data_IF_276076532515
#
_entry.id   IF_276076532515
#
_cell.length_a   1.000
_cell.length_b   1.000
_cell.length_c   1.000
_cell.angle_alpha   90.00
_cell.angle_beta   90.00
_cell.angle_gamma   90.00
#
_symmetry.space_group_name_H-M   'P 1'
#
loop_
_entity.id
_entity.type
_entity.pdbx_description
1 polymer ?
#
# COMPACT_ATOMS: atom_id res chain seq x y z
N UNK A 1 -11.36 9.96 39.83
CA UNK A 1 -11.82 10.79 39.36
C UNK A 1 -13.41 10.48 39.18
N UNK A 2 -14.61 11.14 38.93
CA UNK A 2 -15.92 10.70 38.62
C UNK A 2 -15.82 10.25 37.48
N UNK A 3 -16.86 10.00 37.54
CA UNK A 3 -17.18 8.69 36.25
C UNK A 3 -18.68 9.70 35.62
N UNK A 4 -18.21 10.02 34.35
CA UNK A 4 -19.34 10.96 33.82
C UNK A 4 -20.27 10.17 32.39
N UNK A 5 -21.50 9.84 32.68
CA UNK A 5 -22.54 9.42 31.55
C UNK A 5 -22.57 9.98 30.34
N UNK A 6 -21.83 9.25 29.30
CA UNK A 6 -21.93 9.47 28.30
C UNK A 6 -23.36 10.17 27.08
N UNK A 7 -23.09 11.38 26.68
CA UNK A 7 -24.78 11.95 26.38
C UNK A 7 -25.40 11.06 25.54
N UNK A 8 -24.88 10.75 24.26
CA UNK A 8 -26.11 9.72 23.03
C UNK A 8 -25.59 8.53 23.47
N UNK A 9 -24.50 7.69 24.25
CA UNK A 9 -24.30 6.46 24.07
C UNK A 9 -24.25 6.17 25.54
N UNK A 10 -25.17 6.19 26.21
CA UNK A 10 -25.50 5.82 27.87
C UNK A 10 -27.23 5.23 27.82
N UNK A 11 -27.11 4.23 27.20
CA UNK A 11 -28.49 3.62 26.90
C UNK A 11 -28.97 3.24 28.76
N UNK A 12 -30.32 3.66 28.94
CA UNK A 12 -30.63 3.36 30.28
C UNK A 12 -30.96 1.63 30.39
N UNK A 13 -31.52 1.09 29.20
CA UNK A 13 -31.46 -0.47 28.69
C UNK A 13 -30.35 -1.31 28.18
N UNK A 14 -29.15 -0.60 28.52
CA UNK A 14 -27.95 -1.14 27.87
C UNK A 14 -27.37 -1.91 29.04
N UNK A 15 -26.58 -3.11 27.98
CA UNK A 15 -26.58 -4.30 28.87
C UNK A 15 -24.85 -4.17 29.04
N UNK A 16 -24.20 -3.38 28.83
CA UNK A 16 -22.49 -3.22 28.67
C UNK A 16 -22.07 -2.19 29.16
N UNK A 17 -21.37 -1.74 30.08
CA UNK A 17 -20.57 -0.69 30.17
C UNK A 17 -18.90 -0.53 29.86
N UNK A 18 -18.77 0.64 29.15
CA UNK A 18 -17.63 0.47 28.23
C UNK A 18 -16.80 1.60 29.20
N UNK A 19 -15.32 1.94 29.53
CA UNK A 19 -15.44 3.09 30.05
C UNK A 19 -14.02 3.20 29.13
N UNK A 20 -13.90 5.03 28.59
CA UNK A 20 -12.39 5.31 28.17
C UNK A 20 -12.47 6.98 29.34
N UNK A 21 -11.49 6.84 29.81
CA UNK A 21 -10.68 7.83 30.69
C UNK A 21 -12.12 8.09 31.62
N UNK A 22 -12.47 8.91 31.84
CA UNK A 22 -13.91 9.54 32.58
C UNK A 22 -15.01 8.86 32.20
N UNK A 23 -15.34 8.61 31.12
CA UNK A 23 -16.41 8.76 30.39
C UNK A 23 -16.94 7.04 30.64
N UNK A 24 -18.03 6.78 30.91
CA UNK A 24 -19.15 6.24 30.45
C UNK A 24 -20.05 5.53 29.41
N UNK A 25 -19.87 4.64 29.03
CA UNK A 25 -20.92 4.28 27.56
C UNK A 25 -21.75 2.98 28.26
N UNK A 26 -23.34 3.33 27.93
CA UNK A 26 -23.71 2.32 28.69
C UNK A 26 -23.99 1.86 26.79
N UNK A 27 -24.15 0.21 26.61
CA UNK A 27 -24.66 -0.42 25.18
C UNK A 27 -25.14 -0.98 24.97
N UNK A 28 -25.90 -2.23 23.97
CA UNK A 28 -26.32 -3.05 23.83
C UNK A 28 -25.04 -3.97 22.94
N UNK A 29 -24.44 -5.03 24.29
CA UNK A 29 -23.99 -5.98 23.78
C UNK A 29 -24.11 -6.95 22.88
N UNK A 30 -25.31 -7.49 22.48
CA UNK A 30 -25.92 -8.29 21.74
C UNK A 30 -25.65 -7.34 20.06
N UNK A 31 -26.07 -6.61 20.06
CA UNK A 31 -25.30 -5.48 18.86
C UNK A 31 -24.32 -5.40 18.39
N UNK A 32 -23.68 -5.05 19.23
CA UNK A 32 -22.02 -5.18 19.46
C UNK A 32 -21.64 -6.51 18.62
N UNK A 33 -21.73 -7.65 19.30
CA UNK A 33 -21.26 -8.93 18.88
C UNK A 33 -22.21 -9.26 17.47
N UNK A 34 -23.25 -9.14 17.15
CA UNK A 34 -23.91 -9.49 15.66
C UNK A 34 -22.82 -9.11 14.67
N UNK A 35 -21.75 -8.03 15.32
CA UNK A 35 -21.12 -7.34 13.61
C UNK A 35 -19.64 -7.53 14.23
N UNK A 36 -19.28 -7.92 15.39
CA UNK A 36 -17.77 -8.21 16.15
C UNK A 36 -17.35 -9.03 16.72
N UNK A 37 -16.44 -9.86 15.72
CA UNK A 37 -16.61 -11.56 16.27
C UNK A 37 -15.58 -11.34 18.29
N UNK A 38 -14.88 -10.63 18.22
CA UNK A 38 -14.31 -10.14 19.26
C UNK A 38 -15.27 -10.00 20.44
N UNK A 39 -16.40 -9.31 20.54
CA UNK A 39 -17.91 -8.60 21.26
C UNK A 39 -18.83 -10.43 21.39
N UNK A 40 -18.82 -10.90 20.24
CA UNK A 40 -19.61 -11.97 20.08
C UNK A 40 -18.86 -13.81 20.92
N UNK A 41 -17.30 -13.30 20.75
CA UNK A 41 -16.54 -14.38 21.71
C UNK A 41 -16.35 -13.67 23.44
N UNK A 42 -16.81 -12.65 23.15
CA UNK A 42 -16.95 -11.94 25.01
C UNK A 42 -18.22 -12.73 25.41
N UNK A 43 -18.86 -12.51 24.71
CA UNK A 43 -20.38 -13.41 25.04
C UNK A 43 -20.80 -14.82 25.54
N UNK A 44 -20.00 -15.53 24.62
CA UNK A 44 -19.83 -17.01 24.74
C UNK A 44 -18.26 -17.69 25.73
N UNK A 45 -17.54 -16.61 26.48
CA UNK A 45 -16.57 -17.10 27.34
C UNK A 45 -16.74 -17.41 28.63
N UNK A 46 -16.68 -18.95 29.06
CA UNK A 46 -17.16 -19.31 30.51
C UNK A 46 -16.76 -18.12 31.81
N UNK A 47 -16.86 -17.67 32.37
CA UNK A 47 -16.39 -16.98 33.42
C UNK A 47 -15.90 -17.82 34.55
N UNK A 48 -14.39 -17.72 34.84
CA UNK A 48 -13.77 -18.54 36.24
C UNK A 48 -14.69 -18.61 37.22
N UNK A 49 -15.03 -19.18 38.17
CA UNK A 49 -16.07 -19.38 39.38
C UNK A 49 -15.51 -18.51 40.18
N UNK A 50 -16.53 -17.57 40.42
CA UNK A 50 -15.96 -16.19 41.66
C UNK A 50 -15.92 -15.14 41.20
N UNK A 51 -15.26 -15.32 39.84
CA UNK A 51 -15.11 -14.06 39.03
C UNK A 51 -16.52 -12.93 38.55
N UNK A 52 -16.44 -12.08 38.55
CA UNK A 52 -17.51 -11.00 37.82
C UNK A 52 -16.88 -10.71 36.43
N UNK A 53 -17.60 -10.77 35.63
CA UNK A 53 -17.55 -9.94 34.15
C UNK A 53 -17.51 -8.76 34.59
N UNK A 54 -16.96 -8.34 33.53
CA UNK A 54 -16.18 -6.85 33.10
C UNK A 54 -17.33 -6.06 31.86
N UNK A 55 -17.37 -5.17 32.66
CA UNK A 55 -18.59 -4.42 31.57
C UNK A 55 -20.01 -4.64 32.44
N UNK A 56 -20.11 -5.16 33.26
CA UNK A 56 -22.02 -5.61 34.11
C UNK A 56 -22.01 -4.10 34.42
N UNK A 57 -21.67 -3.32 35.47
CA UNK A 57 -22.16 -2.51 35.92
C UNK A 57 -21.16 -1.18 35.74
N UNK A 58 -21.48 0.26 36.32
CA UNK A 58 -21.00 1.47 36.35
C UNK A 58 -19.73 1.60 37.18
N UNK A 59 -19.63 0.88 38.38
CA UNK A 59 -18.76 0.37 39.18
C UNK A 59 -17.86 -0.74 38.66
N UNK A 60 -18.28 -1.40 37.76
CA UNK A 60 -17.14 -2.67 37.18
C UNK A 60 -17.27 -2.70 35.60
N UNK A 61 -16.61 -1.38 34.67
CA UNK A 61 -16.87 -1.32 33.43
C UNK A 61 -15.79 -2.09 32.67
N UNK A 62 -15.87 -2.20 31.60
CA UNK A 62 -14.83 -2.86 30.48
C UNK A 62 -13.56 -1.57 30.30
N UNK A 63 -12.39 -1.15 30.95
CA UNK A 63 -11.97 0.18 30.76
C UNK A 63 -10.87 -0.43 29.70
N UNK A 64 -11.44 0.18 28.28
CA UNK A 64 -10.66 0.53 27.28
C UNK A 64 -9.51 0.84 27.16
N UNK A 65 -8.21 0.04 26.65
CA UNK A 65 -7.14 1.05 26.45
C UNK A 65 -6.85 2.46 26.08
N UNK A 66 -6.31 3.43 26.40
CA UNK A 66 -6.11 5.06 26.34
C UNK A 66 -5.31 5.44 25.05
N UNK A 67 -4.67 4.46 24.18
CA UNK A 67 -4.43 4.52 22.65
C UNK A 67 -6.04 4.68 21.97
N UNK A 68 -7.40 4.39 22.21
CA UNK A 68 -8.55 4.66 21.92
C UNK A 68 -9.16 5.99 22.15
N UNK A 69 -8.79 7.21 21.55
CA UNK A 69 -9.88 7.93 22.11
C UNK A 69 -11.20 8.17 22.42
N UNK A 70 -11.94 8.66 22.76
CA UNK A 70 -13.44 8.67 23.20
C UNK A 70 -14.10 9.65 21.67
N UNK A 71 -13.57 10.17 21.23
CA UNK A 71 -13.86 10.50 20.08
C UNK A 71 -13.98 9.81 18.47
N UNK A 72 -12.56 8.87 18.61
CA UNK A 72 -12.58 7.47 17.98
C UNK A 72 -13.64 6.60 17.84
N UNK A 73 -13.71 6.41 19.68
CA UNK A 73 -14.84 5.06 19.91
C UNK A 73 -16.20 5.83 19.48
N UNK A 74 -17.06 7.17 19.46
CA UNK A 74 -17.85 7.88 19.32
C UNK A 74 -17.80 7.39 17.59
N UNK A 75 -17.19 7.85 16.77
CA UNK A 75 -17.61 7.39 15.14
C UNK A 75 -17.71 5.70 15.21
N UNK A 76 -17.06 5.05 16.33
CA UNK A 76 -17.18 3.51 15.69
C UNK A 76 -19.05 3.70 16.61
N UNK A 77 -19.29 4.12 17.29
CA UNK A 77 -20.80 4.00 17.89
C UNK A 77 -22.02 4.43 17.07
N UNK A 78 -21.78 5.65 16.06
CA UNK A 78 -22.04 6.18 15.25
C UNK A 78 -22.71 5.55 14.16
N UNK A 79 -21.38 4.41 13.83
CA UNK A 79 -21.55 3.57 12.69
C UNK A 79 -22.48 2.17 13.04
N UNK A 80 -22.29 1.85 14.18
CA UNK A 80 -22.86 0.64 14.83
C UNK A 80 -24.44 0.96 15.18
N UNK A 81 -24.67 2.53 15.26
CA UNK A 81 -26.66 2.42 15.87
C UNK A 81 -26.95 3.44 14.92
N UNK A 82 -26.19 3.89 14.18
CA UNK A 82 -27.09 5.06 13.33
C UNK A 82 -27.00 4.55 12.12
N UNK A 83 -25.81 3.64 11.63
CA UNK A 83 -25.42 2.53 10.40
C UNK A 83 -24.66 3.65 8.88
N UNK A 84 -24.38 3.15 7.87
CA UNK A 84 -23.92 4.24 6.67
C UNK A 84 -24.05 5.48 6.74
N UNK A 85 -22.89 6.33 6.70
CA UNK A 85 -23.40 7.31 5.93
C UNK A 85 -24.21 7.83 5.19
N UNK A 86 -25.15 8.80 4.11
CA UNK A 86 -25.70 8.64 3.18
C UNK A 86 -24.57 9.46 1.85
N UNK A 87 -23.82 9.99 2.69
CA UNK A 87 -22.67 10.84 1.70
C UNK A 87 -21.05 9.69 1.93
N UNK A 88 -20.01 10.64 1.40
CA UNK A 88 -19.06 10.84 1.03
C UNK A 88 -18.45 10.56 2.65
N UNK A 89 -17.63 9.70 3.74
CA UNK A 89 -17.22 10.13 5.07
C UNK A 89 -16.05 10.47 5.15
N UNK A 90 -15.74 11.34 6.30
CA UNK A 90 -14.45 12.44 5.87
C UNK A 90 -12.88 11.27 6.27
N UNK A 91 -12.41 11.91 5.37
CA UNK A 91 -10.74 10.74 5.84
C UNK A 91 -10.49 10.20 6.99
N UNK A 92 -10.90 11.06 8.41
CA UNK A 92 -10.58 10.89 9.53
C UNK A 92 -11.43 9.95 10.37
N UNK A 93 -12.94 10.24 9.51
CA UNK A 93 -14.15 8.75 10.15
C UNK A 93 -13.87 7.59 9.56
N UNK A 94 -13.08 7.51 7.79
CA UNK A 94 -12.76 6.34 7.49
C UNK A 94 -11.57 6.08 8.15
N UNK A 95 -10.51 6.21 8.49
CA UNK A 95 -9.44 5.68 8.96
C UNK A 95 -9.75 5.47 10.38
N UNK A 96 -10.41 6.01 10.84
CA UNK A 96 -10.77 5.70 12.39
C UNK A 96 -11.76 4.39 12.53
N UNK A 97 -12.10 4.61 11.48
CA UNK A 97 -13.24 3.17 11.38
C UNK A 97 -12.43 1.94 11.19
N UNK A 98 -11.48 1.76 10.08
CA UNK A 98 -10.68 1.05 9.63
C UNK A 98 -10.31 0.57 10.56
N UNK A 99 -9.14 1.54 11.71
CA UNK A 99 -8.46 0.96 13.26
C UNK A 99 -9.15 0.38 13.56
N UNK A 100 -10.53 0.66 14.12
CA UNK A 100 -11.02 0.07 15.04
C UNK A 100 -12.21 -1.48 14.67
N UNK A 101 -12.30 -1.34 13.16
CA UNK A 101 -13.27 -2.63 12.80
C UNK A 101 -11.78 -3.27 12.62
N UNK A 102 -10.67 -3.14 12.59
CA UNK A 102 -9.71 -4.00 12.16
C UNK A 102 -9.24 -4.46 13.41
N UNK A 103 -9.29 -3.69 14.72
CA UNK A 103 -8.93 -4.22 16.13
C UNK A 103 -10.02 -5.33 16.92
N UNK A 104 -11.28 -4.79 16.14
CA UNK A 104 -12.43 -5.67 17.27
C UNK A 104 -12.89 -6.40 15.93
N UNK A 105 -12.61 -6.70 15.00
CA UNK A 105 -13.16 -7.89 13.96
C UNK A 105 -14.26 -7.45 13.18
N UNK A 106 -14.56 -6.40 12.77
CA UNK A 106 -16.25 -6.06 12.45
C UNK A 106 -15.89 -6.11 10.88
N UNK A 107 -16.06 -7.12 10.28
CA UNK A 107 -15.86 -7.50 8.70
C UNK A 107 -16.64 -6.77 8.23
N UNK A 108 -17.94 -6.58 8.42
CA UNK A 108 -18.46 -5.51 7.50
C UNK A 108 -18.29 -3.94 7.51
N UNK A 109 -17.63 -3.50 8.65
CA UNK A 109 -16.81 -2.23 9.02
C UNK A 109 -15.75 -2.03 8.02
N UNK A 110 -14.91 -2.94 7.88
CA UNK A 110 -13.77 -2.70 7.09
C UNK A 110 -14.02 -2.91 5.35
N UNK A 111 -14.85 -3.56 4.97
CA UNK A 111 -15.66 -3.96 3.81
C UNK A 111 -16.40 -2.49 3.77
N UNK A 112 -17.35 -1.53 3.91
CA UNK A 112 -17.76 -0.41 3.96
C UNK A 112 -16.53 0.53 3.75
N UNK A 113 -15.52 0.87 4.67
CA UNK A 113 -14.70 1.40 5.18
C UNK A 113 -13.51 1.45 3.31
N UNK A 114 -13.35 0.06 3.11
CA UNK A 114 -12.76 -0.24 1.76
C UNK A 114 -13.31 0.50 0.45
N UNK A 115 -14.30 0.19 0.54
CA UNK A 115 -15.82 0.67 -0.92
C UNK A 115 -15.43 2.17 -0.63
N UNK A 116 -15.69 3.07 0.43
CA UNK A 116 -15.54 4.16 0.22
C UNK A 116 -14.48 5.13 0.34
N UNK A 117 -13.33 4.59 0.81
CA UNK A 117 -11.86 4.83 0.77
C UNK A 117 -11.83 5.22 -1.03
N UNK A 118 -11.43 4.86 -2.13
CA UNK A 118 -11.29 5.37 -3.47
C UNK A 118 -12.20 5.98 -3.82
N UNK A 119 -13.30 6.27 -3.37
CA UNK A 119 -14.04 7.65 -3.71
C UNK A 119 -13.94 8.66 -3.00
N UNK A 120 -12.82 8.93 -2.37
CA UNK A 120 -12.48 10.00 -1.83
C UNK A 120 -11.38 11.23 -2.93
N UNK A 121 -11.14 12.15 -2.59
CA UNK A 121 -10.31 12.84 -4.11
C UNK A 121 -8.56 12.73 -2.88
N UNK A 122 -8.68 13.12 -1.96
CA UNK A 122 -7.45 13.25 -0.97
C UNK A 122 -6.94 11.47 -0.25
N UNK A 123 -7.89 10.68 -0.60
CA UNK A 123 -7.09 9.19 -1.10
C UNK A 123 -5.74 9.07 -2.01
N UNK A 124 -4.91 9.67 -1.47
CA UNK A 124 -3.77 9.58 -2.00
C UNK A 124 -2.76 8.16 -2.25
N UNK A 125 -2.15 7.98 -3.07
CA UNK A 125 -1.33 6.43 -3.42
C UNK A 125 -0.43 6.58 -2.10
N UNK A 126 0.22 7.24 -1.43
CA UNK A 126 1.35 7.25 -0.21
C UNK A 126 -0.07 7.15 1.09
N UNK A 127 -0.73 7.53 1.25
CA UNK A 127 -2.41 6.99 2.17
C UNK A 127 -2.68 5.68 1.76
N UNK A 128 -2.55 5.24 0.14
CA UNK A 128 -3.32 3.86 0.04
C UNK A 128 -2.27 2.87 0.27
N UNK A 129 -1.06 3.20 0.05
CA UNK A 129 0.19 2.72 0.64
C UNK A 129 0.52 1.94 2.23
N UNK A 130 -0.09 3.39 2.90
CA UNK A 130 0.15 2.85 3.96
C UNK A 130 -1.45 2.25 4.81
N UNK A 131 -2.08 2.60 4.98
CA UNK A 131 -3.40 1.86 5.20
C UNK A 131 -3.41 0.60 4.91
N UNK A 132 -3.16 0.18 3.61
CA UNK A 132 -3.01 -1.03 3.33
C UNK A 132 -2.01 -1.90 3.60
N UNK A 133 -0.73 -1.02 4.03
CA UNK A 133 0.75 -1.83 4.78
C UNK A 133 -0.25 -2.31 6.37
N UNK A 134 -0.75 -1.01 6.74
CA UNK A 134 -1.18 -0.86 8.38
C UNK A 134 -2.47 -2.11 8.38
N UNK A 135 -3.24 -2.17 7.75
CA UNK A 135 -4.67 -2.70 8.16
C UNK A 135 -4.40 -3.98 7.41
N UNK A 136 -3.37 -4.51 6.60
CA UNK A 136 -3.46 -5.41 6.37
C UNK A 136 -4.44 -5.95 4.99
N UNK A 137 -4.42 -4.61 3.95
CA UNK A 137 -5.51 -4.51 2.65
C UNK A 137 -4.45 -4.86 1.37
N UNK A 138 -4.45 -5.84 1.27
CA UNK A 138 -3.09 -6.50 0.23
C UNK A 138 -3.78 -5.79 -1.21
N UNK A 139 -4.49 -5.80 -1.55
CA UNK A 139 -5.33 -5.07 -2.36
C UNK A 139 -4.95 -3.48 -2.87
N UNK A 140 -4.26 -2.72 -2.26
CA UNK A 140 -4.30 -1.72 -1.73
C UNK A 140 -2.62 -1.54 -2.18
N UNK A 141 -1.84 -2.31 -1.82
CA UNK A 141 -0.75 -2.17 -1.38
C UNK A 141 0.27 -1.90 -3.11
N UNK A 142 0.01 -2.76 -3.75
CA UNK A 142 0.86 -3.14 -5.01
C UNK A 142 0.43 -2.02 -6.15
N UNK A 143 -1.18 -1.86 -6.35
CA UNK A 143 -1.35 -0.51 -6.99
C UNK A 143 -1.38 0.99 -6.58
N UNK A 144 -1.05 1.18 -5.05
CA UNK A 144 -0.54 2.65 -4.89
C UNK A 144 1.13 2.38 -4.91
N UNK A 145 1.82 1.26 -4.39
CA UNK A 145 3.52 1.39 -4.68
C UNK A 145 4.21 2.00 -6.69
N UNK A 146 3.23 1.09 -7.41
CA UNK A 146 3.32 1.42 -8.69
C UNK A 146 2.87 2.36 -9.09
N UNK A 147 1.78 3.35 -8.60
CA UNK A 147 1.46 4.91 -8.43
C UNK A 147 3.04 6.22 -7.92
N UNK A 148 3.21 5.62 -7.06
CA UNK A 148 4.53 6.27 -6.34
C UNK A 148 5.86 5.88 -7.30
N UNK A 149 6.00 4.94 -7.58
CA UNK A 149 7.29 4.93 -8.51
C UNK A 149 7.03 5.25 -9.84
N UNK A 150 5.79 5.97 -10.55
CA UNK A 150 5.57 6.41 -11.86
C UNK A 150 5.61 7.83 -11.35
N UNK A 151 5.73 8.58 -10.26
CA UNK A 151 5.82 9.80 -9.94
C UNK A 151 7.02 10.34 -10.50
N UNK A 152 7.76 11.28 -10.90
CA UNK A 152 9.02 12.18 -10.89
C UNK A 152 9.79 12.38 -9.06
N UNK A 153 10.47 11.28 -9.07
CA UNK A 153 11.32 11.80 -7.82
C UNK A 153 11.63 13.01 -7.03
N UNK A 154 11.48 14.00 -7.78
CA UNK A 154 11.57 15.51 -7.34
C UNK A 154 9.82 15.53 -7.13
N UNK A 155 8.84 14.87 -7.15
CA UNK A 155 7.57 15.26 -6.39
C UNK A 155 7.48 14.19 -5.11
N UNK A 156 7.92 13.11 -4.82
CA UNK A 156 7.96 12.73 -3.68
C UNK A 156 9.05 13.96 -2.74
N UNK A 157 7.67 14.19 -1.51
CA UNK A 157 7.48 14.90 -0.64
C UNK A 157 8.32 14.26 0.86
N UNK A 158 8.59 14.81 2.14
CA UNK A 158 8.73 14.41 3.12
C UNK A 158 7.67 13.67 4.02
N UNK A 159 6.41 14.43 3.62
CA UNK A 159 5.22 13.71 4.29
C UNK A 159 5.13 11.90 3.62
N UNK A 160 5.30 12.12 2.18
CA UNK A 160 5.03 10.71 1.53
C UNK A 160 5.97 10.09 1.86
N UNK A 161 7.43 10.41 1.91
CA UNK A 161 8.59 9.19 2.11
C UNK A 161 8.07 8.95 4.06
N UNK A 162 7.44 9.79 4.72
CA UNK A 162 7.08 9.03 6.32
C UNK A 162 5.79 8.03 5.93
N UNK A 163 4.59 8.45 5.16
CA UNK A 163 3.84 7.44 5.19
C UNK A 163 4.26 6.39 4.43
N UNK A 164 5.13 6.34 3.57
CA UNK A 164 5.53 5.08 3.21
C UNK A 164 6.38 4.22 4.06
N UNK A 165 7.11 4.78 5.01
CA UNK A 165 8.12 4.39 5.53
C UNK A 165 9.59 3.97 5.17
N UNK A 166 10.47 3.37 5.94
CA UNK A 166 12.19 3.72 5.43
C UNK A 166 12.11 2.86 4.11
N UNK A 167 11.75 1.27 4.15
CA UNK A 167 12.28 0.32 3.58
C UNK A 167 11.52 0.26 2.32
N UNK A 168 10.23 0.46 2.51
CA UNK A 168 9.43 1.34 0.82
C UNK A 168 10.00 2.39 0.32
N UNK A 169 10.60 3.61 0.68
CA UNK A 169 11.27 4.53 0.56
C UNK A 169 12.47 4.07 -0.24
N UNK A 170 13.09 3.23 0.20
CA UNK A 170 14.55 2.86 0.31
C UNK A 170 14.37 2.16 -1.03
N UNK A 171 13.52 1.44 -1.04
CA UNK A 171 12.91 0.41 -2.29
C UNK A 171 13.05 1.01 -3.55
N UNK A 172 11.91 2.57 -3.28
CA UNK A 172 11.58 3.67 -4.39
C UNK A 172 12.93 4.28 -4.79
N UNK A 173 13.67 4.67 -4.41
CA UNK A 173 14.91 5.35 -4.44
C UNK A 173 15.71 5.02 -4.81
N UNK A 174 16.39 3.94 -4.72
CA UNK A 174 17.14 2.86 -5.73
C UNK A 174 16.60 2.22 -6.88
N UNK A 175 14.93 2.21 -6.70
CA UNK A 175 14.49 1.99 -8.19
C UNK A 175 14.88 2.84 -9.13
N UNK A 176 14.03 4.12 -8.87
CA UNK A 176 14.42 5.61 -9.76
C UNK A 176 16.18 5.67 -9.90
N UNK A 177 17.13 5.39 -9.13
CA UNK A 177 18.18 5.49 -9.05
C UNK A 177 19.04 4.52 -10.08
N UNK A 178 17.72 3.44 -10.00
CA UNK A 178 18.52 2.12 -10.93
C UNK A 178 17.94 2.73 -12.58
N UNK A 179 17.02 3.30 -13.00
CA UNK A 179 16.44 3.98 -13.86
C UNK A 179 16.61 4.54 -14.53
N UNK A 180 17.19 5.69 -13.63
CA UNK A 180 18.27 6.57 -14.02
C UNK A 180 19.12 6.56 -14.59
N UNK A 181 20.33 5.94 -13.91
CA UNK A 181 21.47 5.39 -14.11
C UNK A 181 21.59 4.39 -15.49
N UNK A 182 20.56 3.75 -15.64
CA UNK A 182 20.03 2.93 -17.01
C UNK A 182 19.85 3.60 -18.34
N UNK A 183 19.16 4.46 -18.05
CA UNK A 183 18.24 5.90 -19.11
C UNK A 183 20.10 6.45 -19.38
N UNK A 184 20.67 7.07 -18.11
CA UNK A 184 22.01 7.45 -18.38
C UNK A 184 23.49 7.18 -19.50
N UNK A 185 23.51 5.53 -19.18
CA UNK A 185 24.40 4.49 -19.99
C UNK A 185 23.71 4.38 -21.22
N UNK A 186 22.42 4.23 -21.62
CA UNK A 186 21.78 3.61 -22.62
C UNK A 186 21.48 5.24 -23.66
N UNK A 187 21.55 6.34 -23.10
CA UNK A 187 21.90 7.72 -23.81
C UNK A 187 23.12 7.99 -24.61
N UNK A 188 24.33 7.69 -23.58
CA UNK A 188 25.84 8.24 -23.75
C UNK A 188 26.50 6.97 -24.39
N UNK A 189 26.41 5.94 -24.40
CA UNK A 189 26.59 4.45 -24.60
C UNK A 189 25.87 4.05 -25.45
N UNK A 190 25.61 4.33 -26.68
CA UNK A 190 24.72 3.26 -27.89
C UNK A 190 25.46 2.46 -28.21
N UNK A 191 24.91 1.29 -28.65
CA UNK A 191 25.49 0.09 -29.25
C UNK A 191 26.20 0.60 -30.07
N UNK A 192 27.37 -0.38 -30.48
CA UNK A 192 28.67 -0.50 -31.81
C UNK A 192 27.34 -0.47 -32.95
N UNK A 193 27.64 0.31 -33.93
CA UNK A 193 26.37 0.23 -35.21
C UNK A 193 26.98 -1.58 -35.80
N UNK A 194 26.11 -2.11 -35.70
CA UNK A 194 25.95 -3.31 -36.41
C UNK A 194 25.86 -3.07 -37.93
N UNK A 195 26.37 -3.48 -38.75
CA UNK A 195 26.77 -3.33 -40.16
C UNK A 195 26.31 -4.93 -40.64
N UNK A 196 25.37 -5.06 -41.97
CA UNK A 196 24.93 -5.85 -42.96
C UNK A 196 26.35 -6.07 -43.69
N UNK A 197 26.22 -7.72 -43.72
CA UNK A 197 27.59 -7.84 -44.86
C UNK A 197 26.92 -7.28 -46.48
N UNK A 198 25.60 -6.84 -46.60
CA UNK A 198 25.21 -6.18 -47.88
C UNK A 198 25.56 -4.34 -48.19
N UNK A 199 26.29 -4.23 -46.54
CA UNK A 199 26.52 -2.66 -46.76
C UNK A 199 28.00 -2.18 -47.10
N UNK A 200 27.25 -1.14 -48.44
CA UNK A 200 28.18 -0.55 -49.42
C UNK A 200 28.96 0.72 -47.93
N UNK A 201 28.08 1.29 -47.16
CA UNK A 201 28.60 2.34 -46.92
C UNK A 201 28.78 2.65 -45.57
N UNK A 202 29.33 2.00 -44.89
CA UNK A 202 29.33 1.14 -43.23
C UNK A 202 29.37 2.79 -42.74
N UNK A 203 30.66 3.53 -42.54
CA UNK A 203 30.98 4.45 -42.13
C UNK A 203 29.89 5.81 -41.92
N UNK A 204 29.17 5.51 -43.60
CA UNK A 204 28.07 6.56 -43.30
C UNK A 204 26.24 6.05 -42.48
N UNK A 205 26.30 4.65 -42.68
CA UNK A 205 24.96 3.72 -41.29
C UNK A 205 25.63 4.38 -40.16
N UNK A 206 26.84 3.85 -39.60
CA UNK A 206 27.62 4.36 -38.24
C UNK A 206 27.28 5.48 -37.65
N UNK A 207 27.73 6.92 -38.67
CA UNK A 207 27.63 8.12 -38.29
C UNK A 207 25.79 8.24 -38.21
N UNK A 208 25.19 7.57 -39.03
CA UNK A 208 23.12 7.89 -39.45
C UNK A 208 22.79 7.13 -37.88
N UNK A 209 23.29 5.97 -37.55
CA UNK A 209 22.70 5.43 -36.77
C UNK A 209 23.05 6.18 -35.44
N UNK A 210 24.10 7.14 -34.86
CA UNK A 210 24.80 7.71 -33.99
C UNK A 210 24.23 8.67 -33.70
N UNK A 211 23.76 9.46 -34.62
CA UNK A 211 23.04 10.25 -34.87
C UNK A 211 21.67 10.54 -34.48
N UNK A 212 20.89 9.17 -35.26
CA UNK A 212 19.79 9.10 -34.48
C UNK A 212 19.30 8.68 -33.18
N UNK A 213 20.05 7.96 -32.99
CA UNK A 213 20.71 7.44 -31.47
C UNK A 213 20.88 9.06 -30.50
N UNK A 214 21.46 9.99 -31.23
CA UNK A 214 21.37 10.68 -30.00
C UNK A 214 20.27 12.18 -29.94
N UNK A 215 19.59 11.95 -31.32
CA UNK A 215 18.42 12.97 -31.36
C UNK A 215 17.33 12.92 -31.21
N UNK A 216 17.05 10.90 -31.10
CA UNK A 216 15.98 10.29 -30.90
C UNK A 216 15.45 9.66 -29.71
N UNK A 217 16.12 9.07 -29.41
CA UNK A 217 16.82 7.63 -28.96
C UNK A 217 17.01 8.89 -27.25
N UNK A 218 18.21 9.20 -27.03
CA UNK A 218 18.53 9.75 -26.20
C UNK A 218 17.92 10.96 -25.07
N UNK A 219 17.95 12.24 -25.92
CA UNK A 219 16.90 13.15 -25.95
C UNK A 219 15.46 12.41 -24.73
N UNK A 220 14.82 11.33 -25.29
CA UNK A 220 13.71 11.05 -24.66
C UNK A 220 14.06 10.42 -23.59
N UNK A 221 15.01 9.64 -23.86
CA UNK A 221 15.57 8.72 -22.36
C UNK A 221 15.87 10.15 -20.71
N UNK A 222 16.66 11.03 -21.44
CA UNK A 222 17.24 11.94 -20.30
C UNK A 222 16.15 13.15 -20.12
N UNK A 223 14.57 12.99 -20.97
CA UNK A 223 13.97 14.29 -20.62
C UNK A 223 13.15 14.35 -19.18
N UNK A 224 13.38 15.35 -18.30
CA UNK A 224 13.16 15.32 -17.03
C UNK A 224 11.33 15.31 -17.12
N UNK A 225 10.77 15.78 -17.40
CA UNK A 225 9.47 15.79 -17.32
C UNK A 225 8.47 14.96 -18.59
N UNK A 226 8.79 14.94 -19.41
CA UNK A 226 8.30 14.61 -20.90
C UNK A 226 8.79 12.93 -21.33
N UNK A 227 9.72 12.28 -20.51
CA UNK A 227 10.64 11.37 -20.93
C UNK A 227 9.48 10.14 -22.15
N UNK A 228 10.56 9.40 -22.33
CA UNK A 228 9.58 8.38 -22.59
C UNK A 228 10.16 6.97 -22.22
N UNK A 229 8.94 6.07 -22.12
CA UNK A 229 9.05 4.97 -21.60
C UNK A 229 10.20 3.92 -22.90
N UNK A 230 11.37 2.87 -22.37
CA UNK A 230 11.85 2.28 -23.27
C UNK A 230 10.70 1.75 -24.43
N UNK A 231 9.86 1.04 -24.09
CA UNK A 231 8.50 0.62 -25.29
C UNK A 231 8.25 1.75 -26.14
N UNK A 232 7.66 2.84 -26.11
CA UNK A 232 7.32 3.90 -26.63
C UNK A 232 8.85 4.32 -27.74
N UNK A 233 10.09 4.30 -27.07
CA UNK A 233 10.80 4.81 -27.45
C UNK A 233 11.11 3.49 -28.89
N UNK A 234 11.14 2.80 -28.64
CA UNK A 234 11.08 1.11 -29.65
C UNK A 234 9.83 1.69 -30.82
N UNK A 235 9.48 1.43 -30.39
CA UNK A 235 8.04 1.74 -31.53
C UNK A 235 8.27 3.41 -32.17
N UNK A 236 8.58 4.20 -31.83
CA UNK A 236 9.16 5.20 -32.52
C UNK A 236 10.19 4.70 -33.13
N UNK A 237 11.54 4.19 -33.11
CA UNK A 237 12.45 3.72 -34.28
C UNK A 237 12.35 2.82 -34.99
N UNK A 238 11.17 2.26 -34.71
CA UNK A 238 10.52 0.87 -35.86
C UNK A 238 9.78 1.35 -36.94
N UNK A 239 9.23 2.93 -36.41
CA UNK A 239 8.46 3.68 -37.37
C UNK A 239 9.07 4.95 -38.54
N UNK A 240 10.51 4.76 -37.62
CA UNK A 240 11.13 5.96 -38.47
C UNK A 240 12.06 5.36 -39.94
N UNK A 241 12.53 5.82 -40.85
CA UNK A 241 13.38 5.43 -42.08
C UNK A 241 14.68 6.56 -41.41
N UNK A 242 15.61 5.85 -40.81
CA UNK A 242 16.87 6.58 -40.18
C UNK A 242 17.55 7.05 -41.64
N UNK A 243 17.72 8.34 -41.75
CA UNK A 243 18.32 9.33 -43.20
C UNK A 243 19.99 8.94 -43.01
N UNK A 244 20.13 7.99 -43.93
CA UNK A 244 21.60 7.75 -44.50
C UNK A 244 21.89 6.69 -44.08
N UNK A 245 21.24 5.35 -43.28
CA UNK A 245 21.49 4.41 -43.46
C UNK A 245 20.57 3.52 -44.19
N UNK A 246 21.31 2.24 -44.68
CA UNK A 246 20.91 1.78 -45.76
C UNK A 246 19.81 0.72 -44.84
N UNK A 247 18.57 0.35 -45.58
CA UNK A 247 17.77 -0.80 -44.90
C UNK A 247 18.27 -1.95 -43.93
N UNK A 248 19.26 -2.78 -44.52
CA UNK A 248 19.73 -3.87 -44.18
C UNK A 248 20.54 -3.42 -42.60
N UNK A 249 21.41 -2.35 -42.69
CA UNK A 249 21.71 -2.14 -41.15
C UNK A 249 20.89 -1.62 -40.20
N UNK A 250 20.12 -0.61 -40.70
CA UNK A 250 18.80 -0.54 -39.96
C UNK A 250 18.29 -1.81 -39.20
N UNK A 251 17.62 -2.58 -40.23
CA UNK A 251 17.07 -4.23 -39.96
C UNK A 251 17.62 -4.52 -38.60
N UNK A 252 19.42 -4.78 -38.83
CA UNK A 252 20.13 -5.44 -37.93
C UNK A 252 20.56 -4.56 -37.01
N UNK A 253 20.35 -3.23 -36.56
CA UNK A 253 20.69 -2.91 -35.23
C UNK A 253 19.11 -2.69 -34.86
N UNK A 254 17.89 -2.77 -34.95
CA UNK A 254 16.91 -2.74 -34.21
C UNK A 254 16.64 -3.93 -34.44
N UNK A 255 16.96 -4.96 -34.78
CA UNK A 255 17.00 -6.50 -34.37
C UNK A 255 17.44 -6.73 -32.78
N UNK A 256 18.72 -6.07 -32.88
CA UNK A 256 19.73 -6.42 -31.76
C UNK A 256 19.19 -5.52 -30.67
N UNK A 257 18.93 -4.31 -30.76
CA UNK A 257 17.85 -3.44 -29.82
C UNK A 257 16.80 -4.30 -29.10
N UNK A 258 16.01 -4.91 -30.12
CA UNK A 258 14.94 -5.74 -29.67
C UNK A 258 15.02 -6.81 -28.83
N UNK A 259 16.23 -7.68 -29.19
CA UNK A 259 16.70 -9.10 -28.83
C UNK A 259 17.62 -9.04 -27.48
N UNK A 260 18.34 -7.52 -27.41
CA UNK A 260 18.47 -7.25 -25.63
C UNK A 260 17.54 -6.92 -24.99
N UNK A 261 16.98 -6.56 -25.14
CA UNK A 261 15.87 -6.09 -24.24
C UNK A 261 16.46 -4.85 -23.39
N UNK A 262 17.45 -3.98 -23.85
CA UNK A 262 18.06 -3.13 -22.91
C UNK A 262 16.86 -1.55 -22.82
N UNK A 263 16.02 -1.37 -23.92
CA UNK A 263 15.35 -0.47 -23.89
C UNK A 263 14.07 -0.73 -22.44
N UNK A 264 13.74 -2.29 -22.68
CA UNK A 264 12.64 -2.47 -21.35
C UNK A 264 13.00 -2.85 -20.35
N UNK A 265 14.52 -2.91 -19.91
CA UNK A 265 15.38 -2.85 -18.26
C UNK A 265 14.63 -2.32 -17.69
N UNK A 266 14.51 -0.92 -17.66
CA UNK A 266 13.93 -0.12 -17.00
C UNK A 266 12.47 -0.56 -16.48
N UNK A 267 11.45 -1.26 -17.18
CA UNK A 267 10.02 -2.03 -16.59
C UNK A 267 10.90 -3.80 -15.69
N UNK A 268 11.63 -3.95 -16.22
CA UNK A 268 11.87 -5.05 -15.08
C UNK A 268 12.52 -4.44 -13.91
N UNK A 269 13.56 -3.21 -13.34
CA UNK A 269 13.63 -2.69 -12.15
C UNK A 269 12.36 -2.30 -11.28
N UNK A 270 11.32 -1.92 -11.88
CA UNK A 270 9.68 -1.68 -11.42
C UNK A 270 9.29 -2.72 -10.85
N UNK A 271 9.17 -4.52 -11.73
CA UNK A 271 8.73 -5.29 -11.31
C UNK A 271 9.26 -6.27 -9.98
N UNK A 272 11.04 -6.23 -10.33
CA UNK A 272 11.75 -6.63 -9.04
C UNK A 272 10.99 -5.67 -7.67
N UNK A 273 10.81 -4.19 -7.76
CA UNK A 273 10.69 -3.51 -6.75
C UNK A 273 9.56 -3.92 -6.58
N UNK A 274 8.34 -4.18 -7.14
CA UNK A 274 6.85 -4.52 -6.74
C UNK A 274 6.66 -5.59 -6.12
N UNK A 275 7.57 -6.44 -6.63
CA UNK A 275 7.60 -7.97 -6.14
C UNK A 275 8.43 -8.03 -4.52
N UNK A 276 9.59 -7.18 -4.65
CA UNK A 276 10.57 -6.89 -3.25
C UNK A 276 9.55 -6.26 -2.26
N UNK A 277 8.42 -5.19 -2.49
CA UNK A 277 7.74 -4.46 -1.45
C UNK A 277 6.61 -6.14 -1.23
N UNK A 278 5.94 -6.43 -1.97
CA UNK A 278 4.59 -7.88 -1.77
C UNK A 278 5.09 -9.33 -1.09
N UNK A 279 6.60 -8.93 -1.40
CA UNK A 279 7.26 -10.48 -0.58
C UNK A 279 7.29 -9.90 0.82
N UNK A 280 7.98 -9.09 0.98
CA UNK A 280 7.98 -8.36 2.51
C UNK A 280 6.79 -8.08 2.78
N UNK A 281 6.28 -7.89 2.11
CA UNK A 281 4.10 -7.48 3.04
C UNK A 281 3.66 -9.07 3.38
N UNK A 282 3.95 -10.06 2.26
CA UNK A 282 3.25 -11.08 2.65
C UNK A 282 3.97 -12.33 3.31
N UNK A 283 5.44 -11.77 4.01
CA UNK A 283 6.32 -12.26 5.39
C UNK A 283 5.84 -11.33 6.63
N UNK A 284 5.27 -10.60 6.38
CA UNK A 284 4.97 -9.55 7.61
C UNK A 284 3.38 -10.03 8.18
N UNK A 285 2.63 -10.09 7.35
CA UNK A 285 1.12 -10.74 7.71
C UNK A 285 1.54 -11.98 8.22
N UNK A 286 2.22 -13.10 7.54
CA UNK A 286 2.15 -14.54 8.00
C UNK A 286 2.86 -14.29 9.75
N UNK A 287 3.68 -13.34 10.00
CA UNK A 287 4.44 -12.94 10.88
C UNK A 287 3.54 -13.01 12.48
N UNK A 288 2.13 -12.07 12.20
CA UNK A 288 1.39 -11.77 12.86
C UNK A 288 -0.05 -12.91 13.02
N UNK A 289 -0.18 -13.63 12.35
CA UNK A 289 -1.06 -14.28 12.59
C UNK A 289 -0.88 -15.82 12.98
N UNK A 290 0.58 -15.74 13.40
CA UNK A 290 0.82 -17.04 14.32
C UNK A 290 1.39 -16.61 15.98
N UNK A 291 0.48 -15.67 15.77
CA UNK A 291 0.84 -15.05 17.67
C UNK A 291 -0.39 -15.22 18.46
N UNK A 292 -0.96 -15.75 18.40
CA UNK A 292 -2.29 -16.00 19.22
C UNK A 292 -2.37 -17.54 19.19
N UNK A 293 -1.58 -18.48 19.38
CA UNK A 293 -1.15 -19.81 19.94
C UNK A 293 -0.20 -20.42 20.34
N UNK A 294 0.59 -20.05 21.51
CA UNK A 294 1.28 -20.78 22.27
C UNK A 294 1.48 -19.95 23.30
N UNK A 295 0.81 -20.44 24.74
CA UNK A 295 1.76 -20.43 25.65
C UNK A 295 0.76 -20.91 26.94
N UNK A 296 0.12 -22.23 26.75
CA UNK A 296 -0.29 -23.33 28.03
C UNK A 296 -0.02 -24.45 27.86
N UNK A 297 0.99 -24.88 27.61
CA UNK A 297 1.61 -26.34 28.36
C UNK A 297 2.00 -26.27 29.53
N UNK A 298 1.56 -26.04 30.72
CA UNK A 298 2.46 -26.13 32.25
C UNK A 298 2.86 -27.63 32.15
N UNK A 299 3.74 -27.58 32.92
CA UNK A 299 4.35 -28.66 33.87
C UNK A 299 3.68 -29.46 34.35
N UNK A 300 3.68 -30.67 34.42
CA UNK A 300 2.57 -32.21 34.87
C UNK A 300 4.15 -32.83 35.19
N UNK A 301 5.24 -32.95 36.08
CA UNK A 301 5.77 -33.95 37.14
C UNK A 301 5.59 -33.51 38.73
N UNK A 302 4.82 -34.12 39.30
CA UNK A 302 4.77 -34.46 40.39
C UNK A 302 5.32 -36.05 40.80
N UNK A 303 6.20 -35.85 42.32
CA UNK A 303 6.34 -37.12 42.83
C UNK A 303 6.16 -38.20 42.88
N UNK A 304 7.26 -39.32 42.51
CA UNK A 304 6.97 -39.99 43.67
C UNK A 304 9.23 -41.12 43.86
#
# INVERSE_FOLDING_TARGET
MEKIHHKQFYYKDGSFRVQLGNILYNLHLSLLADRSLVFRNMLTMPLPEGMVAEGQSDENPMVLHPSIQPEEFDILMDYFFKGRNTGIPSLHYLTVLLKLSTMWEIEDGRDYVIDMFPKRPDFTPALQFHLGYTYHITTWVEPAFRKLLAMPFSKITEEIAHLMGPDAFYILSQTHTRIKTHHSILAFYPSDPIHSIECLRSGKCEQAWATEWWQGVAKHLLHPDLGKTGGEILEMLESVRIPGMCIDCQRANMEWVKDTGVMTRADDFIEEAVAQIVAWYGSSSKGKSTGSQQESRGEDEGDT
#
